data_IF_483191151482
#
_entry.id   IF_483191151482
#
_cell.length_a   1.000
_cell.length_b   1.000
_cell.length_c   1.000
_cell.angle_alpha   90.00
_cell.angle_beta   90.00
_cell.angle_gamma   90.00
#
_symmetry.space_group_name_H-M   'P 1'
#
loop_
_entity.id
_entity.type
_entity.pdbx_description
1 polymer ?
#
# COMPACT_ATOMS: atom_id res chain seq x y z
N UNK A 1 15.51 -9.69 3.37
CA UNK A 1 14.54 -9.28 4.04
C UNK A 1 15.27 -8.30 5.05
N UNK A 2 15.92 -8.77 6.15
CA UNK A 2 16.44 -8.05 6.77
C UNK A 2 17.50 -6.78 6.52
N UNK A 3 18.39 -6.84 5.25
CA UNK A 3 19.14 -5.75 4.57
C UNK A 3 18.10 -4.55 4.51
N UNK A 4 16.89 -4.92 3.52
CA UNK A 4 15.68 -3.83 2.88
C UNK A 4 15.11 -3.04 4.21
N UNK A 5 14.62 -4.03 5.25
CA UNK A 5 14.37 -3.38 6.32
C UNK A 5 15.40 -2.16 6.94
N UNK A 6 16.17 -2.53 7.08
CA UNK A 6 17.69 -1.86 8.12
C UNK A 6 17.56 -0.42 6.75
N UNK A 7 17.96 -0.58 5.68
CA UNK A 7 17.88 0.45 5.00
C UNK A 7 16.90 1.28 4.85
N UNK A 8 15.40 0.96 5.04
CA UNK A 8 14.19 1.49 5.32
C UNK A 8 14.20 2.29 6.08
N UNK A 9 14.53 1.52 7.24
CA UNK A 9 14.93 2.29 8.67
C UNK A 9 15.49 3.74 8.98
N UNK A 10 16.56 3.28 7.97
CA UNK A 10 17.89 4.31 8.15
C UNK A 10 17.01 5.45 7.30
N UNK A 11 16.15 5.08 6.03
CA UNK A 11 15.53 6.31 5.48
C UNK A 11 14.76 6.92 6.04
N UNK A 12 13.90 6.41 6.76
CA UNK A 12 12.71 6.96 7.50
C UNK A 12 13.43 7.97 8.61
N UNK A 13 14.48 7.58 9.02
CA UNK A 13 14.89 7.92 10.79
C UNK A 13 15.76 9.27 9.91
N UNK A 14 16.40 9.41 8.56
CA UNK A 14 17.00 10.58 8.07
C UNK A 14 16.37 11.51 7.14
N UNK A 15 14.85 10.99 7.33
CA UNK A 15 13.83 12.15 6.97
C UNK A 15 13.65 11.81 5.35
N UNK A 16 14.20 10.49 4.56
CA UNK A 16 14.65 10.52 3.28
C UNK A 16 13.55 11.05 2.32
N UNK A 17 12.19 10.19 2.70
CA UNK A 17 10.59 10.05 2.57
C UNK A 17 9.65 11.65 2.76
N UNK A 18 9.38 12.09 1.72
CA UNK A 18 8.76 13.41 1.62
C UNK A 18 7.25 13.60 1.21
N UNK A 19 6.52 12.63 0.51
CA UNK A 19 5.72 12.18 0.23
C UNK A 19 5.21 10.44 -0.16
N UNK A 20 3.98 10.52 -0.54
CA UNK A 20 3.03 9.37 -0.86
C UNK A 20 4.09 8.43 -2.04
N UNK A 21 4.61 9.12 -2.81
CA UNK A 21 5.14 8.61 -4.14
C UNK A 21 6.54 8.10 -3.34
N UNK A 22 7.40 9.03 -2.72
CA UNK A 22 8.80 7.85 -1.99
C UNK A 22 8.52 6.89 -1.54
N UNK A 23 7.20 6.79 -0.29
CA UNK A 23 6.79 5.63 0.18
C UNK A 23 6.34 4.49 -0.60
N UNK A 24 5.83 4.99 -1.47
CA UNK A 24 5.44 3.48 -2.61
C UNK A 24 6.43 3.20 -3.21
N UNK A 25 7.52 4.09 -3.70
CA UNK A 25 8.50 3.09 -4.30
C UNK A 25 9.44 2.98 -3.76
N UNK A 26 9.68 3.36 -2.70
CA UNK A 26 11.24 3.46 -1.85
C UNK A 26 10.71 2.18 -0.38
N UNK A 27 9.58 2.44 -0.21
CA UNK A 27 9.35 1.23 0.78
C UNK A 27 8.08 -0.04 0.63
N UNK A 28 7.13 0.44 0.04
CA UNK A 28 6.20 -0.80 -0.38
C UNK A 28 6.63 -1.27 -1.12
N UNK A 29 7.08 -0.87 -2.48
CA UNK A 29 7.36 -1.78 -3.27
C UNK A 29 8.23 -3.08 -3.42
N UNK A 30 9.21 -2.17 -2.44
CA UNK A 30 10.06 -3.01 -1.95
C UNK A 30 10.29 -4.43 -1.34
N UNK A 31 9.51 -3.79 -0.04
CA UNK A 31 8.84 -5.10 1.08
C UNK A 31 7.77 -5.93 -0.44
N UNK A 32 7.14 -5.56 -1.13
CA UNK A 32 6.49 -6.39 -2.22
C UNK A 32 6.98 -6.95 -3.32
N UNK A 33 8.03 -6.49 -3.36
CA UNK A 33 9.50 -7.36 -4.16
C UNK A 33 9.66 -9.03 -3.47
N UNK A 34 10.24 -8.28 -2.23
CA UNK A 34 11.14 -9.14 -1.24
C UNK A 34 9.74 -10.11 -0.66
N UNK A 35 8.90 -9.50 -0.64
CA UNK A 35 8.21 -11.02 -0.44
C UNK A 35 7.48 -11.59 -1.68
N UNK A 36 7.84 -11.59 -2.93
CA UNK A 36 7.90 -12.27 -3.83
C UNK A 36 6.75 -11.99 -4.75
N UNK A 37 6.10 -10.36 -4.90
CA UNK A 37 4.96 -10.22 -5.76
C UNK A 37 5.57 -9.50 -6.61
N UNK A 38 4.87 -9.83 -7.79
CA UNK A 38 5.47 -8.82 -9.36
C UNK A 38 4.78 -7.71 -9.07
N UNK A 39 5.89 -6.85 -9.02
CA UNK A 39 5.19 -5.47 -9.09
C UNK A 39 5.46 -4.78 -10.03
N UNK A 40 5.47 -5.50 -10.80
CA UNK A 40 5.99 -5.27 -12.82
C UNK A 40 4.31 -5.65 -13.51
N UNK A 41 3.14 -6.83 -13.02
CA UNK A 41 2.55 -7.26 -13.29
C UNK A 41 1.03 -6.66 -12.37
N UNK A 42 0.44 -5.76 -13.85
CA UNK A 42 -0.20 -4.91 -12.80
C UNK A 42 -1.59 -6.09 -12.46
N UNK A 43 -1.87 -7.39 -12.76
CA UNK A 43 -2.77 -8.55 -12.91
C UNK A 43 -2.24 -9.18 -11.43
N UNK A 44 -1.45 -8.77 -10.39
CA UNK A 44 -1.13 -9.44 -9.45
C UNK A 44 -0.66 -7.80 -8.14
N UNK A 45 -0.28 -6.87 -9.25
CA UNK A 45 0.28 -5.46 -8.10
C UNK A 45 -0.28 -4.79 -8.89
N UNK A 46 -1.82 -4.73 -8.70
CA UNK A 46 -2.42 -2.85 -9.27
C UNK A 46 -2.59 -2.09 -8.54
N UNK A 47 -2.20 -0.82 -8.64
CA UNK A 47 -2.17 0.31 -8.35
C UNK A 47 -3.13 1.86 -8.45
N UNK A 48 -3.81 2.44 -7.91
CA UNK A 48 -4.75 2.87 -8.26
C UNK A 48 -6.38 2.09 -8.03
N UNK A 49 -6.32 0.67 -7.74
CA UNK A 49 -7.38 0.07 -7.60
C UNK A 49 -8.86 0.33 -6.79
N UNK A 50 -9.95 0.06 -7.78
CA UNK A 50 -10.88 0.76 -7.85
C UNK A 50 -11.82 -0.83 -6.95
N UNK A 51 -12.41 -0.47 -5.62
CA UNK A 51 -12.79 -1.61 -4.73
C UNK A 51 -14.08 -1.94 -5.31
N UNK A 52 -15.53 -0.74 -5.00
CA UNK A 52 -16.62 -1.19 -5.48
C UNK A 52 -16.75 -0.38 -6.50
N UNK A 53 -16.77 -0.67 -7.82
CA UNK A 53 -16.76 0.47 -9.06
C UNK A 53 -18.47 0.96 -9.60
N UNK A 54 -19.49 0.17 -8.55
CA UNK A 54 -21.13 0.25 -8.30
C UNK A 54 -21.70 0.96 -7.35
N UNK A 55 -20.94 1.35 -6.29
CA UNK A 55 -21.63 2.00 -5.23
C UNK A 55 -20.73 3.25 -5.03
N UNK A 56 -19.74 3.08 -4.52
CA UNK A 56 -19.22 4.61 -4.39
C UNK A 56 -17.57 5.16 -5.08
N UNK A 57 -17.06 3.86 -5.77
CA UNK A 57 -15.73 4.18 -6.80
C UNK A 57 -14.37 4.26 -5.71
N UNK A 58 -14.76 3.78 -4.39
CA UNK A 58 -13.79 3.72 -3.45
C UNK A 58 -12.46 3.53 -4.22
N UNK A 59 -11.48 3.73 -4.18
CA UNK A 59 -10.12 3.21 -4.63
C UNK A 59 -8.90 3.54 -3.40
N UNK A 60 -8.55 2.53 -3.68
CA UNK A 60 -7.11 1.71 -3.14
C UNK A 60 -5.61 2.20 -3.64
N UNK A 61 -4.64 2.60 -3.04
CA UNK A 61 -3.34 3.31 -3.67
C UNK A 61 -2.75 1.93 -4.49
N UNK A 62 -3.08 0.49 -3.35
CA UNK A 62 -2.57 -0.93 -4.40
C UNK A 62 -3.77 -1.62 -3.93
N UNK A 63 -3.84 -2.39 -4.85
CA UNK A 63 -4.16 -4.01 -4.76
C UNK A 63 -3.70 -4.80 -4.71
N UNK A 64 -3.14 -6.33 -4.17
CA UNK A 64 -2.52 -7.25 -4.40
C UNK A 64 -3.62 -8.42 -4.47
N UNK A 65 -3.56 -9.79 -5.39
CA UNK A 65 -4.09 -10.37 -6.36
C UNK A 65 -3.48 -11.65 -6.06
N UNK A 66 -4.65 -12.64 -5.81
CA UNK A 66 -4.24 -14.28 -5.71
C UNK A 66 -5.07 -15.21 -6.36
N UNK A 67 -4.66 -15.31 -7.36
CA UNK A 67 -5.31 -16.11 -8.84
C UNK A 67 -6.33 -15.27 -9.35
N UNK A 68 -6.39 -13.68 -9.65
CA UNK A 68 -7.75 -13.12 -9.62
C UNK A 68 -8.74 -12.56 -8.83
N UNK A 69 -8.09 -12.66 -7.57
CA UNK A 69 -9.26 -12.59 -6.16
C UNK A 69 -8.62 -11.57 -5.63
N UNK A 70 -8.61 -10.43 -5.32
CA UNK A 70 -7.76 -9.03 -4.61
C UNK A 70 -8.18 -10.37 -3.27
N UNK A 71 -6.93 -10.05 -2.33
CA UNK A 71 -6.41 -10.53 -1.18
C UNK A 71 -6.00 -9.37 -0.27
N UNK A 72 -5.25 -8.41 -0.25
CA UNK A 72 -4.73 -7.35 0.26
C UNK A 72 -4.86 -5.67 -0.49
N UNK A 73 -5.29 -4.77 0.57
CA UNK A 73 -5.86 -3.66 0.10
C UNK A 73 -4.35 -2.80 1.04
N UNK A 74 -3.92 -2.14 0.51
CA UNK A 74 -2.69 -1.31 1.06
C UNK A 74 -3.26 0.12 0.38
N UNK A 75 -3.43 0.97 1.46
CA UNK A 75 -3.56 2.58 1.23
C UNK A 75 -2.13 2.79 2.20
N UNK A 76 -1.55 3.96 1.06
CA UNK A 76 -0.21 4.94 1.11
C UNK A 76 -0.20 6.48 1.87
N UNK A 77 0.30 6.50 2.80
CA UNK A 77 0.05 8.33 3.29
C UNK A 77 1.56 8.46 3.69
N UNK A 78 1.95 9.76 3.54
CA UNK A 78 3.19 10.51 3.54
C UNK A 78 3.39 10.15 5.63
N UNK A 79 5.03 10.37 5.73
CA UNK A 79 5.46 10.17 7.00
C UNK A 79 4.46 11.50 7.81
N UNK A 80 3.92 10.51 8.97
CA UNK A 80 3.42 11.20 10.20
C UNK A 80 2.57 11.84 9.60
N UNK A 81 1.48 11.79 8.50
CA UNK A 81 0.21 12.05 8.29
C UNK A 81 -1.06 10.49 8.66
N UNK A 82 -0.21 9.63 9.33
CA UNK A 82 -1.42 8.44 9.58
C UNK A 82 -2.21 8.83 10.93
N UNK A 83 -1.38 9.71 11.83
CA UNK A 83 -2.00 9.75 13.30
C UNK A 83 -2.88 10.24 13.41
N UNK A 84 -3.02 11.37 12.60
CA UNK A 84 -4.65 12.19 12.71
C UNK A 84 -5.50 11.86 11.88
N UNK A 85 -5.66 10.28 11.59
CA UNK A 85 -6.87 9.45 10.15
C UNK A 85 -7.02 8.34 10.45
N UNK A 86 -5.76 7.99 11.31
CA UNK A 86 -6.10 6.23 11.58
C UNK A 86 -7.26 5.70 12.00
N UNK A 87 -8.04 6.46 12.15
CA UNK A 87 -9.44 5.86 12.39
C UNK A 87 -10.16 5.54 11.09
N UNK A 88 -10.21 6.50 10.53
CA UNK A 88 -11.17 7.23 9.21
C UNK A 88 -10.20 5.86 8.09
N UNK A 89 -9.13 5.87 8.35
CA UNK A 89 -8.42 5.18 6.91
C UNK A 89 -8.50 3.45 7.70
N UNK A 90 -8.79 2.91 8.64
CA UNK A 90 -9.06 2.03 8.99
C UNK A 90 -10.93 1.89 8.51
N UNK A 91 -11.33 2.40 9.21
CA UNK A 91 -12.93 2.46 8.62
C UNK A 91 -12.67 1.91 6.99
N UNK A 92 -12.20 3.14 6.06
CA UNK A 92 -12.18 2.78 4.97
C UNK A 92 -11.81 1.26 4.67
N UNK A 93 -10.52 0.68 5.27
CA UNK A 93 -10.01 -0.54 4.81
C UNK A 93 -10.98 -1.53 5.20
N UNK A 94 -11.73 -1.33 6.59
CA UNK A 94 -12.48 -2.74 7.07
C UNK A 94 -13.68 -2.72 5.70
N UNK A 95 -14.58 -1.38 5.84
CA UNK A 95 -15.20 -1.72 4.55
C UNK A 95 -15.30 -2.21 3.21
N UNK A 96 -14.07 -2.45 2.67
CA UNK A 96 -13.50 -3.25 1.87
C UNK A 96 -13.58 -4.50 2.26
N UNK A 97 -13.27 -4.61 3.58
CA UNK A 97 -12.93 -6.62 3.67
C UNK A 97 -14.16 -7.01 4.13
N UNK A 98 -15.79 -6.12 3.90
CA UNK A 98 -16.85 -7.18 4.32
C UNK A 98 -17.46 -7.91 2.81
N UNK A 99 -17.94 -8.94 3.43
CA UNK A 99 -18.26 -9.92 2.43
C UNK A 99 -19.54 -9.55 1.89
#
# INVERSE_FOLDING_TARGET
MHEVITDIKEKLQNNYYQNEEHIRLSLVARILLKLGWDIWNPKETNCEFIVAPNEDKTRVDIALFDALTPCVFIEIKAVGKLIDRIVDIERQLRDYNIP
#
